data_IF_020085269749
#
_entry.id   IF_020085269749
#
_cell.length_a   1.000
_cell.length_b   1.000
_cell.length_c   1.000
_cell.angle_alpha   90.00
_cell.angle_beta   90.00
_cell.angle_gamma   90.00
#
_symmetry.space_group_name_H-M   'P 1'
#
loop_
_entity.id
_entity.type
_entity.pdbx_description
1 polymer ?
#
# COMPACT_ATOMS: atom_id res chain seq x y z
N UNK A 1 -25.34 -22.92 -42.41
CA UNK A 1 -24.91 -20.92 -42.52
C UNK A 1 -24.08 -20.85 -41.80
N UNK A 2 -23.10 -21.05 -41.92
CA UNK A 2 -21.90 -20.29 -41.85
C UNK A 2 -21.28 -18.84 -41.25
N UNK A 3 -21.68 -18.11 -40.68
CA UNK A 3 -21.64 -16.73 -40.15
C UNK A 3 -21.27 -16.16 -38.95
N UNK A 4 -20.06 -15.40 -39.13
CA UNK A 4 -18.62 -15.32 -38.15
C UNK A 4 -19.09 -14.81 -36.51
N UNK A 5 -17.46 -16.01 -36.88
CA UNK A 5 -17.14 -15.86 -35.44
C UNK A 5 -15.81 -14.87 -35.50
N UNK A 6 -14.73 -15.50 -36.34
CA UNK A 6 -13.94 -15.12 -36.62
C UNK A 6 -13.76 -13.13 -37.28
N UNK A 7 -15.03 -12.84 -38.30
CA UNK A 7 -15.19 -11.70 -38.64
C UNK A 7 -15.34 -10.42 -37.55
N UNK A 8 -15.90 -11.20 -36.68
CA UNK A 8 -16.26 -10.03 -35.18
C UNK A 8 -14.82 -9.86 -35.15
N UNK A 9 -13.39 -10.50 -34.51
CA UNK A 9 -12.21 -10.32 -33.94
C UNK A 9 -11.39 -8.95 -34.84
N UNK A 10 -11.72 -9.28 -36.14
CA UNK A 10 -10.84 -8.28 -37.11
C UNK A 10 -11.47 -7.38 -37.26
N UNK A 11 -12.60 -6.37 -36.95
CA UNK A 11 -12.73 -5.48 -36.78
C UNK A 11 -11.92 -4.10 -36.39
N UNK A 12 -11.64 -3.12 -36.88
CA UNK A 12 -10.86 -2.20 -36.14
C UNK A 12 -11.90 -1.62 -34.85
N UNK A 13 -12.88 -1.64 -34.87
CA UNK A 13 -13.46 -1.27 -33.76
C UNK A 13 -12.95 -2.08 -32.58
N UNK A 14 -13.51 -3.81 -32.47
CA UNK A 14 -13.02 -4.45 -31.75
C UNK A 14 -11.49 -4.31 -30.71
N UNK A 15 -10.58 -4.13 -31.90
CA UNK A 15 -9.04 -3.70 -31.83
C UNK A 15 -9.22 -2.27 -30.62
N UNK A 16 -10.36 -1.54 -30.96
CA UNK A 16 -10.45 0.05 -30.16
C UNK A 16 -10.87 -0.70 -28.72
N UNK A 17 -12.07 -1.58 -28.38
CA UNK A 17 -12.58 -1.71 -27.57
C UNK A 17 -11.50 -2.74 -26.27
N UNK A 18 -10.64 -3.52 -27.01
CA UNK A 18 -9.59 -4.63 -26.28
C UNK A 18 -8.76 -2.88 -25.98
N UNK A 19 -8.15 -2.21 -26.39
CA UNK A 19 -7.35 -0.97 -25.91
C UNK A 19 -8.01 -0.35 -25.07
N UNK A 20 -9.41 -0.61 -25.09
CA UNK A 20 -10.16 0.30 -24.00
C UNK A 20 -10.27 -0.17 -22.29
N UNK A 21 -10.47 -1.16 -22.55
CA UNK A 21 -10.61 -2.59 -21.29
C UNK A 21 -8.95 -2.10 -21.15
N UNK A 22 -7.97 -2.94 -21.45
CA UNK A 22 -6.42 -3.06 -21.19
C UNK A 22 -6.17 -1.71 -20.77
N UNK A 23 -6.43 -0.31 -21.21
CA UNK A 23 -6.05 0.84 -20.22
C UNK A 23 -7.03 1.51 -19.13
N UNK A 24 -8.17 0.83 -19.33
CA UNK A 24 -9.24 0.88 -18.10
C UNK A 24 -8.47 0.11 -16.63
N UNK A 25 -8.02 -0.91 -16.89
CA UNK A 25 -7.33 -2.17 -15.62
C UNK A 25 -6.19 -1.49 -15.75
N UNK A 26 -4.92 -1.11 -16.64
CA UNK A 26 -3.61 -0.25 -16.21
C UNK A 26 -4.26 1.45 -15.09
N UNK A 27 -5.72 2.06 -15.61
CA UNK A 27 -5.82 3.26 -14.95
C UNK A 27 -6.13 2.52 -13.56
N UNK A 28 -7.24 1.33 -13.24
CA UNK A 28 -7.75 0.89 -12.14
C UNK A 28 -6.72 0.54 -10.99
N UNK A 29 -5.76 -0.37 -11.67
CA UNK A 29 -4.24 -1.00 -10.97
C UNK A 29 -3.42 -0.04 -10.67
N UNK A 30 -3.12 1.27 -10.74
CA UNK A 30 -2.34 2.21 -10.83
C UNK A 30 -3.35 3.12 -9.86
N UNK A 31 -4.82 3.21 -9.41
CA UNK A 31 -5.71 3.61 -8.58
C UNK A 31 -4.98 3.03 -7.57
N UNK A 32 -5.42 1.85 -7.42
CA UNK A 32 -5.36 1.23 -6.08
C UNK A 32 -3.72 0.87 -5.42
N UNK A 33 -3.17 0.60 -6.51
CA UNK A 33 -1.91 0.87 -6.53
C UNK A 33 -0.85 2.28 -5.95
N UNK A 34 -1.55 3.36 -6.41
CA UNK A 34 -0.99 4.21 -6.16
C UNK A 34 -0.52 4.65 -5.30
N UNK A 35 -0.77 4.43 -4.13
CA UNK A 35 0.12 4.32 -2.56
C UNK A 35 1.44 4.06 -2.83
N UNK A 36 1.15 2.49 -3.16
CA UNK A 36 2.79 1.80 -3.79
C UNK A 36 3.76 1.81 -4.85
N UNK A 37 3.00 2.77 -5.76
CA UNK A 37 3.69 3.69 -7.37
C UNK A 37 4.50 4.78 -6.72
N UNK A 38 3.60 5.61 -6.19
CA UNK A 38 4.41 6.87 -5.62
C UNK A 38 5.67 6.64 -4.66
N UNK A 39 6.59 6.83 -5.14
CA UNK A 39 7.89 6.28 -4.38
C UNK A 39 7.53 7.58 -3.43
N UNK A 40 7.74 6.44 -1.84
CA UNK A 40 7.65 7.47 -0.70
C UNK A 40 9.00 8.39 -1.01
N UNK A 41 8.92 9.55 -1.20
CA UNK A 41 9.70 10.50 -0.94
C UNK A 41 9.76 10.71 0.22
N UNK A 42 11.18 10.18 0.84
CA UNK A 42 11.80 10.38 2.08
C UNK A 42 12.94 11.22 1.80
N UNK A 43 11.40 12.61 2.31
CA UNK A 43 12.18 13.91 2.51
C UNK A 43 11.98 13.61 4.16
N UNK A 44 13.01 13.12 4.28
CA UNK A 44 14.34 13.36 5.03
C UNK A 44 15.12 14.87 5.55
N UNK A 45 13.67 15.65 5.57
CA UNK A 45 14.43 17.13 6.39
C UNK A 45 13.10 17.85 6.89
N UNK A 46 11.83 17.29 7.32
CA UNK A 46 10.97 17.99 8.31
C UNK A 46 11.43 17.26 9.74
N UNK A 47 11.42 18.63 10.54
CA UNK A 47 11.72 18.87 11.90
C UNK A 47 11.31 17.27 12.29
N UNK A 48 11.87 16.46 12.65
CA UNK A 48 11.30 14.81 13.47
C UNK A 48 10.26 15.12 14.73
N UNK A 49 9.15 14.97 14.37
CA UNK A 49 8.16 15.24 14.79
C UNK A 49 8.04 13.79 16.22
N UNK A 50 8.11 15.49 17.21
CA UNK A 50 9.12 14.50 18.70
C UNK A 50 7.62 13.59 18.80
N UNK A 51 6.51 14.26 18.79
CA UNK A 51 5.37 13.32 19.40
C UNK A 51 5.41 11.96 18.31
N UNK A 52 5.62 11.62 17.26
CA UNK A 52 6.00 10.40 16.49
C UNK A 52 6.46 9.96 17.41
N UNK A 53 7.81 9.94 17.41
CA UNK A 53 9.06 9.55 18.21
C UNK A 53 8.67 9.08 19.50
N UNK A 54 7.99 9.97 20.19
CA UNK A 54 7.14 9.32 21.69
C UNK A 54 6.33 8.35 21.67
N UNK A 55 5.36 8.52 20.26
CA UNK A 55 4.23 7.61 19.98
C UNK A 55 4.99 6.43 19.84
N UNK A 56 5.72 5.98 18.58
CA UNK A 56 6.86 4.82 18.59
C UNK A 56 7.33 4.15 19.54
N UNK A 57 8.12 4.65 20.26
CA UNK A 57 8.79 4.58 21.70
C UNK A 57 7.60 4.10 22.48
N UNK A 58 7.01 4.15 23.16
CA UNK A 58 5.79 3.79 24.08
C UNK A 58 5.32 2.61 23.43
N UNK A 59 4.94 2.55 22.50
CA UNK A 59 4.36 1.29 21.51
C UNK A 59 5.29 -0.03 21.43
N UNK A 60 6.56 0.41 20.97
CA UNK A 60 7.60 -0.32 20.83
C UNK A 60 7.80 -1.21 21.60
N UNK A 61 7.84 -0.76 22.97
CA UNK A 61 8.42 -0.80 24.41
C UNK A 61 6.78 -1.81 25.29
N UNK A 62 6.03 -1.39 24.90
CA UNK A 62 5.02 -2.14 25.16
C UNK A 62 4.89 -3.95 24.57
N UNK A 63 5.62 -3.34 23.17
CA UNK A 63 5.55 -4.68 21.87
C UNK A 63 6.76 -5.86 22.92
N UNK A 64 7.89 -4.93 23.00
CA UNK A 64 8.90 -5.62 23.40
C UNK A 64 8.76 -6.03 25.28
N UNK A 65 7.71 -5.85 25.85
CA UNK A 65 7.44 -5.92 26.99
C UNK A 65 6.18 -7.44 26.37
N UNK A 66 5.60 -7.20 25.41
CA UNK A 66 5.01 -8.62 25.44
C UNK A 66 5.89 -9.85 24.72
N UNK A 67 6.74 -9.50 24.03
CA UNK A 67 7.65 -10.85 23.75
C UNK A 67 8.30 -11.29 25.00
N UNK A 68 9.29 -10.61 25.93
CA UNK A 68 9.26 -11.29 27.16
C UNK A 68 8.62 -11.70 27.92
N UNK A 69 7.15 -10.95 28.07
CA UNK A 69 6.27 -11.88 28.64
C UNK A 69 5.70 -13.30 28.28
N UNK A 70 6.52 -13.91 26.66
CA UNK A 70 5.98 -14.84 26.11
C UNK A 70 4.66 -14.62 25.60
N UNK A 71 3.72 -13.22 25.66
CA UNK A 71 2.30 -14.02 25.22
C UNK A 71 2.23 -13.30 23.23
N UNK A 72 3.75 -13.10 23.16
CA UNK A 72 3.62 -12.81 21.34
C UNK A 72 5.00 -13.33 20.95
N UNK A 73 4.56 -14.17 19.71
CA UNK A 73 5.92 -14.35 18.87
C UNK A 73 6.94 -13.62 18.63
N UNK A 74 7.67 -13.41 18.48
CA UNK A 74 8.78 -12.32 17.37
C UNK A 74 8.42 -12.01 15.89
N UNK A 75 7.82 -13.07 15.59
CA UNK A 75 7.48 -12.33 14.20
C UNK A 75 5.85 -11.86 13.84
N UNK A 76 5.23 -11.99 14.89
CA UNK A 76 3.98 -10.89 15.70
C UNK A 76 4.31 -9.89 16.15
N UNK A 77 5.41 -9.49 16.61
CA UNK A 77 5.95 -8.59 17.23
C UNK A 77 6.35 -7.44 15.91
N UNK A 78 7.08 -8.28 15.53
CA UNK A 78 7.57 -7.37 13.94
C UNK A 78 6.63 -6.64 13.25
N UNK A 79 5.11 -7.43 13.04
CA UNK A 79 3.49 -7.19 12.49
C UNK A 79 3.08 -6.23 13.61
N UNK A 80 3.33 -6.05 14.30
CA UNK A 80 2.64 -5.49 15.57
C UNK A 80 3.37 -3.70 15.37
N UNK A 81 4.88 -3.98 15.79
CA UNK A 81 5.77 -2.32 15.24
C UNK A 81 5.76 -1.68 13.70
N UNK A 82 5.55 -2.65 12.90
CA UNK A 82 4.97 -1.75 11.25
C UNK A 82 3.64 -1.46 11.77
N UNK A 83 2.25 -2.06 12.57
CA UNK A 83 1.00 -1.02 12.44
C UNK A 83 1.43 -0.19 13.14
N UNK A 84 2.16 -0.43 14.81
CA UNK A 84 2.23 1.06 15.57
C UNK A 84 3.27 2.01 14.88
N UNK A 85 3.87 1.98 13.86
CA UNK A 85 4.81 2.51 13.29
C UNK A 85 3.62 3.92 12.40
N UNK A 86 2.65 2.48 11.75
CA UNK A 86 1.48 3.20 10.81
C UNK A 86 0.80 4.10 11.19
N UNK A 87 0.11 3.99 12.60
CA UNK A 87 -0.86 4.43 13.46
C UNK A 87 -0.01 5.56 13.82
N UNK A 88 0.98 6.01 14.58
CA UNK A 88 2.05 6.44 15.08
C UNK A 88 1.90 8.01 13.70
N UNK A 89 2.41 7.51 12.39
CA UNK A 89 2.02 8.24 11.08
C UNK A 89 1.25 9.16 11.03
N UNK A 90 -0.15 8.43 11.19
CA UNK A 90 -1.42 8.88 10.89
C UNK A 90 -1.65 9.88 12.23
N UNK A 91 -1.28 9.60 13.23
CA UNK A 91 -1.60 10.55 14.64
C UNK A 91 -0.85 12.00 13.93
N UNK A 92 0.64 11.70 14.52
CA UNK A 92 1.78 12.52 13.86
C UNK A 92 2.20 12.85 12.88
N UNK A 93 1.32 13.23 11.67
CA UNK A 93 1.91 13.25 10.13
C UNK A 93 3.57 14.62 10.23
N UNK A 94 4.05 14.05 9.26
CA UNK A 94 5.36 15.39 9.12
C UNK A 94 4.65 16.35 8.59
N UNK A 95 5.58 17.41 9.50
CA UNK A 95 4.87 18.91 9.20
C UNK A 95 6.02 19.26 7.97
#
# INVERSE_FOLDING_TARGET
MNITRQDWLDRPTARWLAFGVFAAMLILITVIHYRYLRPHSQTTTGTVNTKYVLCLKERSSAIDRMIDEDVIEEKQAILFKTRADARCRTQFPAQ
#
